data_IF_381671575968
#
_entry.id   IF_381671575968
#
_cell.length_a   1.000
_cell.length_b   1.000
_cell.length_c   1.000
_cell.angle_alpha   90.00
_cell.angle_beta   90.00
_cell.angle_gamma   90.00
#
_symmetry.space_group_name_H-M   'P 1'
#
loop_
_entity.id
_entity.type
_entity.pdbx_description
1 polymer ?
#
# COMPACT_ATOMS: atom_id res chain seq x y z
N UNK A 1 -31.92 -28.08 33.83
CA UNK A 1 -32.20 -27.81 33.21
C UNK A 1 -31.44 -26.10 33.01
N UNK A 2 -31.59 -25.47 31.54
CA UNK A 2 -31.08 -23.98 31.08
C UNK A 2 -30.22 -23.63 31.58
N UNK A 3 -28.85 -23.21 31.22
CA UNK A 3 -28.23 -22.45 29.95
C UNK A 3 -28.33 -21.16 29.85
N UNK A 4 -27.07 -20.37 30.37
CA UNK A 4 -27.53 -19.00 29.89
C UNK A 4 -26.10 -18.38 30.35
N UNK A 5 -25.09 -18.81 29.98
CA UNK A 5 -24.15 -18.27 29.19
C UNK A 5 -24.84 -16.28 28.82
N UNK A 6 -23.61 -15.81 29.18
CA UNK A 6 -23.17 -13.85 29.55
C UNK A 6 -22.26 -13.99 28.69
N UNK A 7 -22.53 -13.55 27.14
CA UNK A 7 -21.90 -13.07 26.03
C UNK A 7 -20.66 -11.71 26.47
N UNK A 8 -19.77 -12.21 26.71
CA UNK A 8 -18.17 -11.26 26.46
C UNK A 8 -18.75 -10.85 25.16
N UNK A 9 -18.97 -9.31 25.04
CA UNK A 9 -18.46 -8.99 24.00
C UNK A 9 -17.52 -8.76 23.87
N UNK A 10 -16.35 -9.21 23.19
CA UNK A 10 -15.29 -9.00 23.24
C UNK A 10 -14.83 -8.09 21.84
N UNK A 11 -14.85 -6.90 22.52
CA UNK A 11 -13.66 -5.89 21.22
C UNK A 11 -12.77 -6.32 20.70
N UNK A 12 -12.96 -6.81 19.75
CA UNK A 12 -12.20 -6.85 18.32
C UNK A 12 -11.06 -6.10 18.31
N UNK A 13 -10.61 -5.70 18.83
CA UNK A 13 -9.37 -4.40 18.68
C UNK A 13 -8.56 -5.24 17.74
N UNK A 14 -8.82 -4.98 16.07
CA UNK A 14 -8.53 -5.16 14.75
C UNK A 14 -7.14 -5.05 15.28
N UNK A 15 -6.37 -6.14 15.67
CA UNK A 15 -5.14 -6.33 15.75
C UNK A 15 -4.35 -5.97 14.28
N UNK A 16 -4.33 -4.86 13.68
CA UNK A 16 -3.20 -4.82 12.58
C UNK A 16 -2.19 -5.02 13.50
N UNK A 17 -1.58 -5.69 12.54
CA UNK A 17 -0.29 -6.50 12.82
C UNK A 17 0.89 -5.31 13.12
N UNK A 18 0.59 -4.48 14.04
CA UNK A 18 1.97 -4.04 14.98
C UNK A 18 3.13 -3.86 14.20
N UNK A 19 3.80 -5.30 14.15
CA UNK A 19 4.59 -5.52 13.46
C UNK A 19 5.29 -5.70 12.37
N UNK A 20 4.19 -5.12 11.26
CA UNK A 20 4.31 -5.09 10.06
C UNK A 20 4.72 -3.46 9.82
N UNK A 21 3.91 -2.43 10.90
CA UNK A 21 4.23 -0.95 10.88
C UNK A 21 5.85 -0.92 11.46
N UNK A 22 6.08 -1.54 12.61
CA UNK A 22 7.30 -1.49 13.34
C UNK A 22 8.62 -1.86 12.20
N UNK A 23 8.33 -2.64 11.74
CA UNK A 23 9.52 -3.72 10.54
C UNK A 23 9.99 -2.42 9.22
N UNK A 24 8.98 -1.58 9.15
CA UNK A 24 9.44 -0.65 8.18
C UNK A 24 9.86 0.93 8.94
N UNK A 25 9.50 0.63 10.00
CA UNK A 25 10.26 1.95 10.49
C UNK A 25 11.85 1.81 11.43
N UNK A 26 11.95 0.48 11.49
CA UNK A 26 13.56 0.17 11.73
C UNK A 26 14.47 -0.14 10.49
N UNK A 27 13.70 -0.54 9.42
CA UNK A 27 14.46 -0.44 8.05
C UNK A 27 15.32 0.47 7.87
N UNK A 28 17.11 -0.06 7.44
CA UNK A 28 18.02 0.89 6.93
C UNK A 28 17.50 1.67 6.32
N UNK A 29 18.70 2.97 6.26
CA UNK A 29 17.96 3.79 4.61
C UNK A 29 18.34 3.16 3.30
N UNK A 30 19.07 2.12 3.24
CA UNK A 30 18.96 1.33 2.43
C UNK A 30 18.09 0.57 1.94
N UNK A 31 17.16 -0.15 3.22
CA UNK A 31 16.22 -1.19 2.80
C UNK A 31 15.00 -0.49 2.44
N UNK A 32 14.92 0.68 2.91
CA UNK A 32 13.42 1.93 2.97
C UNK A 32 13.96 2.45 1.07
N UNK A 33 14.85 2.91 0.91
CA UNK A 33 14.89 3.22 -0.74
C UNK A 33 14.81 1.96 -1.80
N UNK A 34 14.84 0.78 -1.11
CA UNK A 34 15.27 -0.50 -1.80
C UNK A 34 13.47 -0.48 -2.08
N UNK A 35 12.31 -0.39 -0.88
CA UNK A 35 11.41 -0.53 -0.91
C UNK A 35 10.51 0.57 -1.75
N UNK A 36 11.28 1.92 -1.77
CA UNK A 36 10.58 2.61 -2.31
C UNK A 36 11.20 2.28 -3.73
N UNK A 37 12.06 2.33 -4.27
CA UNK A 37 12.07 1.73 -5.73
C UNK A 37 11.47 0.98 -6.13
N UNK A 38 11.09 -0.03 -5.37
CA UNK A 38 10.05 -1.69 -6.14
C UNK A 38 8.66 -1.18 -5.79
N UNK A 39 8.32 -0.45 -4.72
CA UNK A 39 7.14 0.46 -4.72
C UNK A 39 6.67 1.38 -6.31
N UNK A 40 8.03 2.18 -6.82
CA UNK A 40 7.61 3.29 -7.39
C UNK A 40 7.59 2.31 -8.62
N UNK A 41 8.62 1.60 -8.70
CA UNK A 41 7.91 0.48 -10.14
C UNK A 41 6.56 0.02 -10.18
N UNK A 42 6.22 -0.53 -8.98
CA UNK A 42 4.90 -0.93 -9.45
C UNK A 42 3.60 -0.16 -10.06
N UNK A 43 3.86 1.32 -9.11
CA UNK A 43 3.45 2.29 -9.39
C UNK A 43 3.25 2.85 -10.91
N UNK A 44 4.46 2.86 -11.72
CA UNK A 44 4.86 3.20 -12.95
C UNK A 44 3.85 1.93 -13.99
N UNK A 45 3.85 0.44 -13.32
CA UNK A 45 3.80 -0.14 -14.39
C UNK A 45 2.49 -0.72 -14.18
N UNK A 46 1.79 0.06 -13.29
CA UNK A 46 0.26 0.16 -13.13
C UNK A 46 0.09 1.55 -14.31
N UNK A 47 0.15 2.21 -13.95
CA UNK A 47 0.22 3.28 -15.00
C UNK A 47 0.11 3.44 -16.33
N UNK A 48 1.34 2.56 -16.86
CA UNK A 48 1.57 2.14 -17.84
C UNK A 48 0.44 1.01 -18.59
N UNK A 49 -0.22 0.27 -17.76
CA UNK A 49 -1.15 -0.85 -18.46
C UNK A 49 -2.50 0.07 -18.08
N UNK A 50 -2.92 0.70 -17.82
CA UNK A 50 -4.02 1.63 -17.30
C UNK A 50 -3.89 3.20 -18.34
N UNK A 51 -2.99 3.50 -18.86
CA UNK A 51 -2.75 3.92 -19.90
C UNK A 51 -2.87 3.57 -21.27
N UNK A 52 -2.36 2.26 -21.28
CA UNK A 52 -2.96 1.49 -22.45
C UNK A 52 -4.55 1.87 -22.59
N UNK A 53 -5.57 1.64 -21.46
CA UNK A 53 -6.71 1.21 -21.37
C UNK A 53 -7.16 2.52 -22.38
N UNK A 54 -6.58 3.66 -21.70
CA UNK A 54 -7.42 4.88 -21.94
C UNK A 54 -7.18 4.81 -23.57
N UNK A 55 -6.28 4.99 -24.55
CA UNK A 55 -6.31 5.30 -25.44
C UNK A 55 -7.69 4.69 -26.73
N UNK A 56 -8.47 3.85 -25.99
CA UNK A 56 -9.43 3.99 -26.93
C UNK A 56 -10.61 4.57 -26.17
N UNK A 57 -10.97 5.03 -24.52
CA UNK A 57 -12.02 5.15 -24.05
C UNK A 57 -12.19 6.60 -23.60
N UNK A 58 -13.05 7.34 -23.67
CA UNK A 58 -13.34 8.59 -23.50
C UNK A 58 -13.57 9.09 -22.03
N UNK A 59 -13.18 7.93 -21.29
CA UNK A 59 -13.80 8.05 -19.67
C UNK A 59 -12.50 8.84 -18.63
N UNK A 60 -11.93 10.39 -18.96
CA UNK A 60 -11.24 10.79 -18.48
C UNK A 60 -10.89 10.02 -16.79
N UNK A 61 -11.84 9.36 -16.09
CA UNK A 61 -11.84 8.69 -14.78
C UNK A 61 -11.40 7.32 -14.54
N UNK A 62 -11.60 6.89 -15.71
CA UNK A 62 -11.08 5.19 -15.66
C UNK A 62 -9.67 5.14 -15.22
N UNK A 63 -8.33 5.96 -15.82
CA UNK A 63 -7.22 5.88 -15.73
C UNK A 63 -6.51 6.00 -14.12
N UNK A 64 -7.14 6.80 -13.50
CA UNK A 64 -6.78 6.91 -11.77
C UNK A 64 -7.68 5.78 -11.28
N UNK A 65 -8.97 5.93 -11.42
CA UNK A 65 -9.42 3.90 -10.21
C UNK A 65 -8.22 2.81 -11.23
N UNK A 66 -8.20 2.38 -12.48
CA UNK A 66 -7.05 2.17 -12.74
C UNK A 66 -6.31 1.50 -12.19
N UNK A 67 -5.60 2.45 -12.14
CA UNK A 67 -3.98 2.63 -11.69
C UNK A 67 -4.27 2.24 -9.59
N UNK A 68 -5.01 3.23 -9.51
CA UNK A 68 -5.48 2.98 -7.48
C UNK A 68 -5.49 0.97 -7.38
N UNK A 69 -6.15 0.33 -8.52
CA UNK A 69 -7.03 -0.80 -8.12
C UNK A 69 -5.83 -1.70 -8.34
N UNK A 70 -4.79 -1.42 -9.31
CA UNK A 70 -3.87 -2.34 -10.03
C UNK A 70 -2.71 -2.11 -9.11
N UNK A 71 -2.33 -0.79 -7.90
CA UNK A 71 -1.47 -1.09 -7.84
C UNK A 71 -1.54 -2.06 -6.22
N UNK A 72 -2.78 -1.72 -5.63
CA UNK A 72 -3.45 -2.27 -4.23
C UNK A 72 -3.56 -3.65 -4.84
N UNK A 73 -3.61 -4.09 -6.16
CA UNK A 73 -3.73 -5.79 -6.40
C UNK A 73 -2.20 -6.12 -6.09
N UNK A 74 -1.39 -5.61 -6.91
CA UNK A 74 0.04 -6.17 -7.30
C UNK A 74 0.91 -6.29 -5.76
N UNK A 75 0.77 -5.10 -4.93
CA UNK A 75 1.01 -5.11 -3.39
C UNK A 75 0.73 -6.03 -2.83
N UNK A 76 -0.87 -6.57 -2.56
CA UNK A 76 -1.14 -7.35 -2.07
C UNK A 76 -0.88 -9.15 -2.88
N UNK A 77 -0.20 -8.98 -3.83
CA UNK A 77 -0.13 -10.01 -4.58
C UNK A 77 1.34 -10.39 -4.44
N UNK A 78 1.91 -9.84 -3.47
CA UNK A 78 3.52 -9.49 -3.27
C UNK A 78 3.80 -10.42 -1.92
N UNK A 79 4.39 -11.26 -2.05
CA UNK A 79 4.85 -12.11 -0.64
C UNK A 79 5.47 -11.26 0.38
N UNK A 80 5.82 -9.60 0.05
CA UNK A 80 6.57 -8.70 0.71
C UNK A 80 6.39 -8.00 1.87
N UNK A 81 5.80 -8.57 2.95
CA UNK A 81 5.12 -7.58 4.55
C UNK A 81 6.00 -6.31 4.87
N UNK A 82 6.71 -6.09 4.51
CA UNK A 82 7.18 -5.32 4.77
C UNK A 82 7.28 -3.92 3.23
N UNK A 83 6.71 -4.38 2.18
CA UNK A 83 6.27 -3.46 1.06
C UNK A 83 5.11 -3.21 1.22
N UNK A 84 4.22 -4.31 1.93
CA UNK A 84 2.70 -3.67 2.19
C UNK A 84 2.48 -2.98 3.29
N UNK A 85 3.56 -3.09 4.11
CA UNK A 85 3.29 -1.46 5.45
C UNK A 85 3.98 -0.58 5.30
N UNK A 86 5.12 -0.62 3.99
CA UNK A 86 5.97 0.54 3.25
C UNK A 86 4.50 1.65 2.77
N UNK A 87 3.76 0.62 1.83
CA UNK A 87 2.51 1.18 0.92
C UNK A 87 1.75 1.85 2.09
N UNK A 88 1.73 1.19 3.14
CA UNK A 88 0.14 1.49 4.01
C UNK A 88 0.87 2.55 4.80
N UNK A 89 2.07 3.23 4.94
CA UNK A 89 2.60 4.07 5.84
C UNK A 89 2.65 5.45 5.33
N UNK A 90 2.74 4.98 3.67
CA UNK A 90 2.67 6.59 2.56
C UNK A 90 1.80 7.00 3.17
N UNK A 91 1.88 8.53 2.45
CA UNK A 91 0.64 9.21 2.60
C UNK A 91 -0.40 9.10 1.46
N UNK A 92 -1.38 9.18 1.13
CA UNK A 92 -2.21 8.74 -0.07
C UNK A 92 -1.49 9.35 -1.87
N UNK A 93 -1.09 10.96 -1.32
CA UNK A 93 -0.66 11.41 -2.68
C UNK A 93 0.93 11.28 -3.09
N UNK A 94 1.27 10.00 -2.60
CA UNK A 94 2.78 9.44 -2.48
C UNK A 94 2.11 8.06 -2.75
N UNK A 95 1.41 7.53 -2.58
CA UNK A 95 1.12 5.62 -2.39
C UNK A 95 0.74 5.21 -4.09
N UNK A 96 0.27 6.35 -4.81
CA UNK A 96 0.20 6.37 -6.23
C UNK A 96 1.03 7.22 -6.89
N UNK A 97 1.90 7.59 -6.80
CA UNK A 97 2.44 8.63 -7.46
C UNK A 97 3.34 7.45 -8.06
N UNK A 98 4.21 7.98 -9.12
CA UNK A 98 5.68 7.06 -9.51
C UNK A 98 6.64 8.37 -9.70
N UNK A 99 6.15 10.03 -9.57
CA UNK A 99 7.13 10.78 -9.86
C UNK A 99 7.88 11.13 -8.44
N UNK A 100 7.66 10.68 -7.15
CA UNK A 100 7.57 11.00 -5.71
C UNK A 100 9.09 10.24 -5.89
N UNK A 101 10.20 11.06 -5.42
CA UNK A 101 11.54 11.08 -4.76
C UNK A 101 11.83 10.41 -3.34
N UNK A 102 12.79 9.40 -3.23
CA UNK A 102 12.86 8.91 -1.71
C UNK A 102 12.96 10.05 -0.90
N UNK A 103 13.54 10.98 -0.72
CA UNK A 103 13.70 11.82 0.06
C UNK A 103 12.64 12.78 0.72
N UNK A 104 11.44 12.77 -0.37
CA UNK A 104 10.09 13.25 -0.10
C UNK A 104 9.22 12.23 1.35
N UNK A 105 9.76 10.96 1.00
CA UNK A 105 9.25 9.56 1.35
C UNK A 105 10.04 8.88 2.70
N UNK A 106 10.78 9.65 2.71
CA UNK A 106 11.98 9.11 4.12
C UNK A 106 11.26 9.61 5.42
N UNK A 107 10.97 10.80 5.16
CA UNK A 107 10.39 11.64 6.29
C UNK A 107 8.73 11.16 7.41
N UNK A 108 8.64 10.19 6.60
CA UNK A 108 7.26 9.27 7.23
C UNK A 108 7.96 8.41 7.90
N UNK A 109 9.01 7.91 7.78
CA UNK A 109 9.33 6.17 8.28
C UNK A 109 10.23 6.52 9.09
N UNK A 110 10.46 7.88 10.40
CA UNK A 110 11.27 8.32 10.77
C UNK A 110 10.82 8.10 12.58
#
# INVERSE_FOLDING_TARGET
MKKTLIALVGVAAVALPLGAAQAASTASEAALQSLNNTHAQIVREAERVCAGINSGSTVSNVGGGCTLGDVERQIRSTDNPELLAFHQQLPPRFRYSSDRSYSEVQRYFR
#
